data_IF_350772870120
#
_entry.id   IF_350772870120
#
_cell.length_a   1.000
_cell.length_b   1.000
_cell.length_c   1.000
_cell.angle_alpha   90.00
_cell.angle_beta   90.00
_cell.angle_gamma   90.00
#
_symmetry.space_group_name_H-M   'P 1'
#
loop_
_entity.id
_entity.type
_entity.pdbx_description
1 polymer ?
#
# COMPACT_ATOMS: atom_id res chain seq x y z
N UNK A 1 15.19 -31.31 14.73
CA UNK A 1 14.95 -30.15 13.60
C UNK A 1 15.05 -29.17 13.80
N UNK A 2 15.72 -28.43 13.40
CA UNK A 2 15.25 -27.28 13.54
C UNK A 2 14.34 -26.06 13.38
N UNK A 3 13.30 -25.48 14.29
CA UNK A 3 12.33 -25.11 13.21
C UNK A 3 12.56 -24.21 12.18
N UNK A 4 12.07 -24.14 11.17
CA UNK A 4 11.97 -22.79 10.21
C UNK A 4 11.64 -21.87 10.58
N UNK A 5 12.29 -20.45 10.58
CA UNK A 5 12.49 -19.31 11.33
C UNK A 5 12.53 -18.33 9.85
N UNK A 6 11.67 -17.48 9.45
CA UNK A 6 11.56 -16.63 8.54
C UNK A 6 11.83 -15.41 8.91
N UNK A 7 12.92 -14.29 8.68
CA UNK A 7 13.34 -13.36 9.01
C UNK A 7 12.67 -11.94 7.99
N UNK A 8 11.87 -11.48 8.71
CA UNK A 8 10.85 -10.36 7.83
C UNK A 8 11.24 -9.16 8.46
N UNK A 9 11.85 -8.27 6.96
CA UNK A 9 12.02 -7.08 6.93
C UNK A 9 10.34 -5.88 7.21
N UNK A 10 10.19 -5.14 8.33
CA UNK A 10 9.26 -4.17 8.67
C UNK A 10 9.52 -2.96 8.35
N UNK A 11 8.77 -2.08 7.44
CA UNK A 11 9.32 -0.81 7.34
C UNK A 11 9.15 0.19 8.26
N UNK A 12 10.12 0.47 8.49
CA UNK A 12 10.85 1.73 9.72
C UNK A 12 10.18 3.19 9.35
N UNK A 13 9.37 3.71 10.27
CA UNK A 13 9.23 5.46 9.81
C UNK A 13 8.15 5.14 8.94
N UNK A 14 7.46 5.99 7.92
CA UNK A 14 6.37 6.99 7.27
C UNK A 14 5.42 6.03 7.49
N UNK A 15 5.83 4.22 6.82
CA UNK A 15 5.00 3.31 6.45
C UNK A 15 4.56 2.75 7.64
N UNK A 16 5.37 2.71 8.66
CA UNK A 16 5.71 1.59 9.83
C UNK A 16 4.35 1.62 11.09
N UNK A 17 2.87 2.31 10.58
CA UNK A 17 1.90 1.97 11.78
C UNK A 17 1.06 1.61 10.56
N UNK A 18 0.89 1.90 9.32
CA UNK A 18 0.16 1.38 8.06
C UNK A 18 0.53 -0.09 8.02
N UNK A 19 2.02 -0.62 7.82
CA UNK A 19 1.78 -2.28 7.60
C UNK A 19 2.11 -2.89 8.90
N UNK A 20 2.14 -2.40 10.34
CA UNK A 20 1.58 -3.01 11.43
C UNK A 20 0.01 -2.67 11.54
N UNK A 21 -0.73 -2.06 10.90
CA UNK A 21 -2.32 -2.23 11.17
C UNK A 21 -2.75 -3.25 10.07
N UNK A 22 -1.94 -3.25 9.02
CA UNK A 22 -2.20 -4.09 7.53
C UNK A 22 -1.89 -5.94 8.43
N UNK A 23 -0.92 -6.02 9.37
CA UNK A 23 -0.57 -7.05 9.48
C UNK A 23 -1.45 -7.57 10.74
N UNK A 24 -1.93 -6.86 11.70
CA UNK A 24 -2.50 -7.14 12.44
C UNK A 24 -4.11 -7.25 11.61
N UNK A 25 -4.57 -6.49 10.91
CA UNK A 25 -5.83 -7.03 10.07
C UNK A 25 -5.98 -8.43 9.30
N UNK A 26 -4.59 -8.82 8.73
CA UNK A 26 -4.36 -10.21 8.07
C UNK A 26 -3.76 -11.51 9.38
N UNK A 27 -4.21 -11.13 10.42
CA UNK A 27 -4.12 -12.19 11.90
C UNK A 27 -2.80 -11.75 12.44
N UNK A 28 -1.77 -11.52 11.96
CA UNK A 28 -0.05 -11.08 12.78
C UNK A 28 0.16 -9.89 14.09
N UNK A 29 -0.04 -10.05 14.66
CA UNK A 29 -0.05 -9.46 15.82
C UNK A 29 1.54 -9.32 16.17
N UNK A 30 1.87 -7.49 15.81
CA UNK A 30 3.17 -7.29 15.60
C UNK A 30 3.10 -6.04 16.50
N UNK A 31 4.09 -6.08 18.03
CA UNK A 31 4.27 -5.20 19.07
C UNK A 31 5.34 -4.20 18.76
N UNK A 32 6.07 -3.13 18.67
CA UNK A 32 7.33 -2.46 18.20
C UNK A 32 7.19 -2.14 19.89
N UNK A 33 8.21 -1.59 20.12
CA UNK A 33 8.81 -0.73 21.33
C UNK A 33 9.72 0.44 20.58
N UNK A 34 9.83 1.47 21.65
CA UNK A 34 10.42 2.58 20.97
C UNK A 34 11.74 2.60 21.16
N UNK A 35 12.13 1.24 21.55
CA UNK A 35 14.11 1.21 22.45
C UNK A 35 14.06 0.15 21.58
N UNK A 36 13.28 -1.05 20.91
CA UNK A 36 13.70 -1.99 20.26
C UNK A 36 13.50 -1.91 18.57
N UNK A 37 14.36 -2.49 18.07
CA UNK A 37 14.40 -2.76 16.28
C UNK A 37 13.81 -3.88 15.41
N UNK A 38 13.56 -5.02 16.84
CA UNK A 38 12.87 -5.89 17.00
C UNK A 38 11.45 -6.34 17.45
N UNK A 39 10.69 -6.27 16.57
CA UNK A 39 8.94 -6.32 16.81
C UNK A 39 8.87 -7.98 17.12
N UNK A 40 8.47 -7.78 18.27
CA UNK A 40 7.51 -9.17 18.70
C UNK A 40 6.42 -9.68 18.01
N UNK A 41 6.47 -10.44 17.17
CA UNK A 41 5.04 -11.18 17.01
C UNK A 41 4.69 -12.45 17.29
N UNK A 42 3.40 -12.74 17.51
CA UNK A 42 2.61 -13.89 17.89
C UNK A 42 2.81 -15.02 16.84
N UNK A 43 3.34 -15.03 15.81
CA UNK A 43 4.18 -16.42 15.22
C UNK A 43 5.80 -16.73 15.06
N UNK A 44 5.38 -17.68 15.79
CA UNK A 44 6.80 -18.54 15.78
C UNK A 44 7.71 -18.61 14.77
N UNK A 45 7.00 -18.84 13.86
CA UNK A 45 8.19 -19.01 12.72
C UNK A 45 8.53 -17.87 12.55
N UNK A 46 8.35 -16.84 12.46
CA UNK A 46 8.81 -15.73 12.18
C UNK A 46 9.95 -14.62 13.51
N UNK A 47 10.72 -13.74 12.48
CA UNK A 47 11.25 -12.95 13.18
C UNK A 47 11.79 -11.95 12.50
N UNK A 48 10.82 -10.74 13.36
CA UNK A 48 10.85 -9.57 12.57
C UNK A 48 12.01 -8.66 13.09
N UNK A 49 12.66 -7.55 11.85
CA UNK A 49 13.42 -6.01 12.23
C UNK A 49 12.64 -5.26 11.50
N UNK A 50 12.85 -3.87 12.06
CA UNK A 50 12.77 -2.89 11.65
C UNK A 50 13.51 -2.01 11.03
N UNK A 51 13.31 -1.86 9.54
CA UNK A 51 14.31 -1.52 8.88
C UNK A 51 13.92 -0.15 7.88
N UNK A 52 14.72 0.84 7.16
CA UNK A 52 14.45 1.73 6.53
C UNK A 52 13.88 1.20 5.40
N UNK A 53 12.54 1.85 5.18
CA UNK A 53 12.41 1.25 3.28
C UNK A 53 13.52 1.46 2.01
N UNK A 54 14.56 2.40 2.18
CA UNK A 54 15.51 2.79 1.29
C UNK A 54 16.56 1.66 1.39
N UNK A 55 16.35 0.84 2.62
CA UNK A 55 17.56 -0.09 2.76
C UNK A 55 17.26 -1.42 2.43
N UNK A 56 15.85 -1.86 2.63
CA UNK A 56 15.40 -2.82 2.83
C UNK A 56 15.25 -4.18 1.36
N UNK A 57 15.31 -3.45 0.38
CA UNK A 57 15.53 -4.13 -0.94
C UNK A 57 16.95 -4.55 -0.77
N UNK A 58 18.04 -3.96 -0.58
CA UNK A 58 19.67 -4.54 -0.41
C UNK A 58 20.10 -5.54 0.75
N UNK A 59 19.02 -5.48 1.72
CA UNK A 59 19.05 -6.46 2.93
C UNK A 59 18.61 -7.86 2.31
N UNK A 60 17.51 -7.91 1.75
CA UNK A 60 17.08 -8.95 1.42
C UNK A 60 17.48 -9.63 -0.03
N UNK A 61 18.03 -8.62 -0.79
CA UNK A 61 19.01 -9.28 -2.07
C UNK A 61 20.10 -9.99 -1.17
N UNK A 62 21.04 -9.47 -0.18
CA UNK A 62 21.89 -9.98 -0.11
C UNK A 62 21.78 -10.92 1.42
N UNK A 63 20.53 -11.67 1.61
CA UNK A 63 20.19 -12.61 2.40
C UNK A 63 20.13 -12.34 3.78
N UNK A 64 20.30 -11.04 4.12
CA UNK A 64 20.08 -10.78 5.96
C UNK A 64 19.02 -10.83 6.29
N UNK A 65 17.80 -10.29 5.32
CA UNK A 65 16.30 -11.03 5.49
C UNK A 65 16.11 -12.10 4.53
N UNK A 66 15.26 -13.02 4.69
CA UNK A 66 14.62 -14.22 3.59
C UNK A 66 13.39 -13.06 2.72
N UNK A 67 12.89 -11.96 3.25
CA UNK A 67 11.86 -11.31 2.75
C UNK A 67 11.73 -9.74 3.79
N UNK A 68 11.04 -8.85 2.85
CA UNK A 68 10.82 -7.76 3.35
C UNK A 68 9.79 -7.08 2.96
N UNK A 69 9.26 -5.73 3.28
CA UNK A 69 8.23 -5.04 2.90
C UNK A 69 9.03 -3.66 2.63
N UNK A 70 8.84 -3.18 1.17
CA UNK A 70 9.48 -1.64 0.99
C UNK A 70 8.84 -1.62 -0.88
N UNK A 71 8.43 -0.08 -1.69
CA UNK A 71 8.57 0.42 -2.22
C UNK A 71 9.25 -0.41 -3.76
N UNK A 72 8.73 -0.52 -5.06
CA UNK A 72 8.82 -1.15 -5.92
C UNK A 72 10.21 0.45 -6.35
N UNK A 73 10.08 2.27 -5.82
CA UNK A 73 11.05 2.59 -6.18
C UNK A 73 12.43 2.49 -5.45
N UNK A 74 12.64 2.34 -4.47
CA UNK A 74 13.54 1.36 -3.88
C UNK A 74 14.02 0.26 -4.30
N UNK A 75 13.39 -0.69 -4.85
CA UNK A 75 13.67 -2.14 -5.45
C UNK A 75 14.73 -1.17 -6.67
N UNK A 76 13.81 -0.56 -7.50
CA UNK A 76 14.66 -0.10 -8.91
C UNK A 76 15.67 0.91 -8.28
N UNK A 77 16.12 1.86 -7.16
CA UNK A 77 16.82 2.52 -6.39
C UNK A 77 18.11 2.27 -6.76
N UNK A 78 18.19 0.96 -6.18
CA UNK A 78 18.92 -0.20 -5.54
C UNK A 78 19.49 -0.91 -6.83
N UNK A 79 18.76 -1.12 -8.06
CA UNK A 79 19.02 -2.11 -9.12
C UNK A 79 18.99 -4.03 -8.48
N UNK A 80 18.00 -3.90 -7.25
CA UNK A 80 17.96 -5.23 -6.51
C UNK A 80 17.87 -6.58 -7.01
N UNK A 81 17.88 -7.28 -6.88
CA UNK A 81 17.49 -8.91 -7.57
C UNK A 81 17.19 -9.87 -6.70
N UNK A 82 15.45 -9.39 -6.52
CA UNK A 82 14.91 -9.63 -5.40
C UNK A 82 13.81 -10.46 -6.16
N UNK A 83 12.54 -11.68 -5.65
CA UNK A 83 11.48 -11.72 -5.72
C UNK A 83 10.64 -10.87 -4.95
N UNK A 84 9.64 -10.44 -5.90
CA UNK A 84 8.20 -9.94 -5.82
C UNK A 84 7.68 -11.01 -5.44
N UNK A 85 6.81 -10.95 -4.46
CA UNK A 85 5.89 -12.25 -3.50
C UNK A 85 4.41 -11.82 -4.04
N UNK A 86 4.18 -10.32 -3.94
CA UNK A 86 2.92 -9.88 -4.20
C UNK A 86 3.20 -7.88 -4.44
N UNK A 87 2.27 -7.59 -4.65
CA UNK A 87 1.73 -5.96 -4.65
C UNK A 87 0.87 -5.87 -3.36
N UNK A 88 1.60 -4.88 -2.77
CA UNK A 88 0.49 -4.50 -1.40
C UNK A 88 0.13 -2.58 -1.72
N UNK A 89 -1.03 -2.49 -2.42
CA UNK A 89 -1.50 -1.56 -2.52
C UNK A 89 -1.61 -0.78 -1.46
N UNK A 90 -1.17 -0.17 -0.90
CA UNK A 90 -1.16 0.94 0.58
C UNK A 90 -0.40 2.21 0.67
N UNK A 91 -0.42 2.70 1.11
CA UNK A 91 0.22 4.14 1.23
C UNK A 91 -0.13 4.56 2.60
N UNK A 92 0.71 6.10 2.92
CA UNK A 92 0.61 6.44 4.54
C UNK A 92 -0.96 7.21 4.30
N UNK A 93 -0.89 7.75 3.72
CA UNK A 93 -2.95 8.37 3.87
C UNK A 93 -3.96 7.95 2.96
N UNK A 94 -3.44 7.31 1.81
CA UNK A 94 -4.33 6.68 0.50
C UNK A 94 -4.03 5.36 0.54
N UNK A 95 -5.09 5.08 -0.25
CA UNK A 95 -4.80 2.96 -0.55
C UNK A 95 -4.60 2.71 -2.25
N UNK A 96 -3.69 4.06 -2.75
CA UNK A 96 -3.39 4.05 -3.88
C UNK A 96 -1.54 4.26 -4.53
N UNK A 97 -1.31 4.09 -5.29
CA UNK A 97 0.32 4.35 -5.69
C UNK A 97 0.71 5.62 -5.32
N UNK A 98 1.86 5.70 -4.98
CA UNK A 98 2.46 6.82 -5.05
C UNK A 98 3.34 6.91 -6.46
N UNK A 99 3.60 8.80 -6.37
CA UNK A 99 4.52 8.80 -7.79
C UNK A 99 5.13 9.75 -7.50
N UNK A 100 6.98 9.38 -7.81
CA UNK A 100 7.55 10.02 -7.95
C UNK A 100 7.61 10.93 -8.93
N UNK A 101 7.61 12.51 -9.37
CA UNK A 101 7.42 13.35 -9.96
C UNK A 101 8.62 14.31 -10.14
N UNK A 102 9.27 14.96 -11.41
CA UNK A 102 9.97 16.00 -11.32
C UNK A 102 9.38 17.32 -11.28
N UNK A 103 9.74 17.96 -10.10
CA UNK A 103 9.07 19.06 -9.79
C UNK A 103 10.28 19.99 -9.86
N UNK A 104 9.49 21.20 -10.33
CA UNK A 104 10.19 23.00 -10.39
C UNK A 104 9.07 23.89 -9.73
N UNK A 105 9.91 25.03 -9.50
CA UNK A 105 9.77 26.19 -9.04
C UNK A 105 8.45 26.95 -9.78
N UNK A 106 7.03 27.16 -9.41
CA UNK A 106 5.80 27.35 -10.57
C UNK A 106 6.34 28.66 -11.13
N UNK A 107 7.46 29.45 -10.60
CA UNK A 107 8.47 30.99 -11.63
C UNK A 107 9.12 30.54 -12.75
N UNK A 108 9.65 28.92 -12.79
CA UNK A 108 10.81 28.29 -13.51
C UNK A 108 9.93 28.61 -15.13
N UNK A 109 11.15 28.02 -15.57
CA UNK A 109 11.41 28.37 -17.15
C UNK A 109 11.24 26.91 -17.99
N UNK A 110 11.60 26.27 -16.92
CA UNK A 110 11.57 24.74 -17.37
C UNK A 110 10.07 24.38 -17.74
N UNK A 111 9.57 24.10 -18.87
CA UNK A 111 8.09 23.34 -19.04
C UNK A 111 8.24 21.60 -19.44
N UNK A 112 9.54 21.11 -20.04
CA UNK A 112 9.69 19.73 -20.03
C UNK A 112 10.78 19.47 -19.70
N UNK A 113 11.22 18.22 -19.91
CA UNK A 113 12.55 17.43 -19.41
C UNK A 113 13.92 17.67 -19.90
N UNK A 114 13.83 18.76 -21.06
CA UNK A 114 14.62 18.36 -21.92
C UNK A 114 15.39 19.83 -21.44
N UNK A 115 14.17 20.61 -21.00
CA UNK A 115 14.59 22.17 -20.62
C UNK A 115 15.86 22.26 -19.09
N UNK A 116 16.19 20.74 -18.89
CA UNK A 116 16.85 20.33 -17.24
C UNK A 116 18.60 19.95 -18.12
N UNK A 117 18.96 20.26 -19.31
CA UNK A 117 20.28 19.94 -19.59
C UNK A 117 20.79 21.06 -19.03
N UNK A 118 22.27 20.31 -18.41
CA UNK A 118 23.01 21.38 -17.29
C UNK A 118 22.36 21.82 -16.43
N UNK A 119 21.33 21.33 -15.44
CA UNK A 119 20.76 21.90 -14.61
C UNK A 119 21.01 20.70 -13.33
N UNK A 120 20.66 21.51 -11.79
CA UNK A 120 20.78 20.63 -10.55
C UNK A 120 19.31 20.21 -9.97
N UNK A 121 19.00 18.79 -10.03
CA UNK A 121 18.05 18.24 -9.14
C UNK A 121 18.55 17.46 -7.97
N UNK A 122 17.68 17.43 -7.38
CA UNK A 122 17.43 17.02 -6.05
C UNK A 122 16.69 16.50 -5.73
N UNK A 123 17.32 14.98 -5.33
CA UNK A 123 16.57 14.19 -4.84
C UNK A 123 16.75 12.28 -4.05
N UNK A 124 16.10 11.59 -3.15
CA UNK A 124 16.35 10.78 -2.82
C UNK A 124 16.89 9.55 -3.60
N UNK A 125 16.10 9.46 -5.00
CA UNK A 125 16.00 8.29 -6.18
C UNK A 125 16.92 8.99 -6.93
N UNK A 126 18.35 9.31 -6.53
CA UNK A 126 19.97 9.00 -7.33
C UNK A 126 19.76 8.21 -8.52
N UNK A 127 19.53 7.30 -8.40
CA UNK A 127 20.19 6.36 -9.60
C UNK A 127 18.95 5.69 -10.64
N UNK A 128 17.64 6.06 -10.02
CA UNK A 128 16.67 6.33 -10.75
C UNK A 128 16.30 7.65 -11.14
N UNK A 129 16.70 8.67 -11.22
CA UNK A 129 16.62 9.84 -11.97
C UNK A 129 17.11 9.84 -13.02
N UNK A 130 18.72 9.52 -12.55
CA UNK A 130 19.94 9.49 -13.74
C UNK A 130 19.48 8.10 -14.71
N UNK A 131 19.04 6.92 -14.54
CA UNK A 131 17.89 6.47 -15.77
C UNK A 131 17.20 7.10 -16.59
N UNK A 132 16.34 8.04 -15.70
CA UNK A 132 15.45 8.45 -16.37
C UNK A 132 15.62 9.75 -17.19
N UNK A 133 16.86 10.40 -16.66
CA UNK A 133 17.28 11.50 -17.90
C UNK A 133 18.14 11.04 -18.83
N UNK A 134 19.01 9.75 -18.95
CA UNK A 134 19.30 9.36 -19.71
C UNK A 134 18.60 8.52 -20.95
N UNK A 135 17.03 8.30 -20.70
CA UNK A 135 16.67 7.68 -21.40
C UNK A 135 15.69 8.76 -22.41
N UNK A 136 16.11 9.85 -22.05
CA UNK A 136 15.40 11.22 -22.80
C UNK A 136 16.21 11.85 -23.06
N UNK A 137 17.62 11.50 -23.16
CA UNK A 137 19.26 12.03 -23.71
C UNK A 137 19.38 13.67 -22.86
N UNK A 138 18.93 13.69 -21.79
CA UNK A 138 19.58 14.77 -20.68
C UNK A 138 19.90 14.69 -20.26
N UNK A 139 21.34 15.76 -19.58
CA UNK A 139 22.67 15.86 -18.92
C UNK A 139 22.32 16.53 -18.04
N UNK A 140 21.71 16.09 -16.54
CA UNK A 140 21.42 16.93 -15.59
C UNK A 140 22.40 16.38 -14.63
N UNK A 141 23.08 17.32 -13.71
CA UNK A 141 23.64 17.02 -12.30
C UNK A 141 22.16 16.17 -11.03
N UNK A 142 22.20 15.45 -10.91
CA UNK A 142 21.60 14.57 -9.73
C UNK A 142 22.49 14.43 -8.61
N UNK A 143 21.74 15.52 -7.40
CA UNK A 143 22.32 15.30 -6.05
C UNK A 143 21.62 14.24 -5.29
N UNK A 144 22.25 14.05 -4.44
CA UNK A 144 21.39 13.47 -3.55
C UNK A 144 20.75 14.08 -2.28
N UNK A 145 19.57 13.96 -1.81
CA UNK A 145 18.78 14.78 -0.81
C UNK A 145 18.05 14.10 0.19
N UNK A 146 18.56 14.64 1.84
CA UNK A 146 18.95 13.72 2.90
C UNK A 146 17.30 13.87 3.73
N UNK A 147 16.31 14.64 2.61
CA UNK A 147 14.81 14.99 3.21
C UNK A 147 15.35 16.47 2.87
N UNK A 148 13.76 16.97 3.08
CA UNK A 148 13.17 18.21 3.03
C UNK A 148 13.42 18.84 1.79
N UNK A 149 13.79 18.23 0.78
CA UNK A 149 13.42 18.40 -1.02
C UNK A 149 12.87 19.27 -1.23
N UNK A 150 11.70 19.72 -0.85
CA UNK A 150 10.69 20.69 -1.50
C UNK A 150 11.22 22.05 -1.45
N UNK A 151 12.11 22.24 -0.20
CA UNK A 151 12.55 23.70 0.02
C UNK A 151 13.64 24.02 -0.55
N UNK A 152 14.72 23.00 -1.10
CA UNK A 152 15.47 23.25 -2.03
C UNK A 152 15.48 24.06 -3.20
N UNK A 153 14.99 24.23 -4.37
CA UNK A 153 14.61 24.79 -5.04
C UNK A 153 13.52 26.13 -4.91
N UNK A 154 14.45 27.49 -5.36
CA UNK A 154 15.42 27.92 -6.49
C UNK A 154 17.19 27.75 -5.80
N UNK A 155 17.41 27.88 -5.13
CA UNK A 155 18.65 28.30 -4.19
C UNK A 155 19.66 27.03 -4.29
N UNK A 156 18.96 25.82 -4.01
CA UNK A 156 20.01 25.00 -4.12
C UNK A 156 20.15 24.24 -5.21
N UNK A 157 18.46 23.45 -5.80
CA UNK A 157 18.35 22.79 -7.37
C UNK A 157 17.66 23.84 -8.19
N UNK A 158 18.30 23.39 -9.14
CA UNK A 158 16.63 23.89 -10.43
C UNK A 158 15.88 22.97 -10.54
N UNK A 159 15.62 21.76 -10.12
CA UNK A 159 14.05 21.20 -9.65
C UNK A 159 14.46 19.69 -8.48
N UNK A 160 13.50 19.30 -8.57
CA UNK A 160 13.57 17.77 -7.48
C UNK A 160 13.16 17.12 -8.09
N UNK A 161 13.04 15.95 -7.79
CA UNK A 161 12.30 14.67 -8.05
C UNK A 161 11.80 14.23 -6.64
N UNK A 162 10.46 13.50 -6.47
CA UNK A 162 10.67 13.89 -5.18
C UNK A 162 8.61 12.72 -5.36
N UNK A 163 8.48 12.91 -3.68
CA UNK A 163 7.26 11.26 -3.94
C UNK A 163 6.01 12.16 -3.57
N UNK A 164 4.99 11.85 -3.81
CA UNK A 164 3.69 12.35 -3.96
C UNK A 164 2.62 11.57 -4.05
N UNK A 165 1.66 11.69 -2.97
CA UNK A 165 0.31 11.02 -3.03
C UNK A 165 -0.76 12.17 -3.72
N UNK A 166 -0.85 13.46 -3.00
CA UNK A 166 -1.78 14.04 -3.50
C UNK A 166 -1.09 15.46 -4.06
N UNK A 167 0.06 15.63 -4.21
CA UNK A 167 0.65 16.94 -4.53
C UNK A 167 0.48 18.25 -3.97
N UNK A 168 0.03 17.78 -2.41
CA UNK A 168 -0.46 18.92 -1.68
C UNK A 168 0.90 19.61 -1.13
N UNK A 169 2.00 19.05 -0.39
CA UNK A 169 3.39 19.26 -0.39
C UNK A 169 4.10 20.05 -1.04
N UNK A 170 4.33 19.81 -2.50
CA UNK A 170 4.61 20.30 -3.31
C UNK A 170 3.99 21.33 -3.86
N UNK A 171 2.70 21.61 -3.87
CA UNK A 171 1.81 23.15 -3.74
C UNK A 171 2.30 24.55 -2.77
N UNK A 172 2.09 23.72 -1.21
CA UNK A 172 2.21 24.78 -0.16
C UNK A 172 4.10 24.74 -0.31
N UNK A 173 4.80 24.12 -1.02
CA UNK A 173 6.35 24.71 -1.27
C UNK A 173 6.51 25.61 -2.12
N UNK A 174 5.24 25.93 -3.43
CA UNK A 174 5.52 27.03 -4.86
C UNK A 174 5.82 25.70 -5.41
N UNK A 175 5.86 24.54 -5.64
CA UNK A 175 6.25 23.80 -6.92
C UNK A 175 5.19 23.17 -7.61
N UNK A 176 5.53 22.95 -8.83
CA UNK A 176 4.15 22.67 -9.98
C UNK A 176 5.18 21.34 -10.39
N UNK A 177 4.33 20.65 -10.73
CA UNK A 177 4.85 19.40 -10.94
C UNK A 177 4.95 19.33 -12.84
N UNK A 178 6.26 18.73 -13.28
CA UNK A 178 6.49 19.06 -14.99
C UNK A 178 6.16 17.52 -15.28
N UNK A 179 6.53 16.27 -14.72
CA UNK A 179 6.38 15.27 -15.26
C UNK A 179 6.80 14.05 -14.32
N UNK A 180 5.70 12.92 -14.48
CA UNK A 180 5.65 11.63 -13.66
C UNK A 180 7.00 10.89 -13.93
N UNK A 181 8.06 10.40 -13.01
CA UNK A 181 9.09 9.99 -13.22
C UNK A 181 8.90 8.46 -12.97
N UNK A 182 8.32 8.11 -11.90
CA UNK A 182 8.17 6.57 -11.60
C UNK A 182 6.77 6.79 -10.75
N UNK A 183 5.90 5.72 -11.51
CA UNK A 183 4.47 4.95 -9.88
C UNK A 183 5.10 4.16 -9.37
N UNK A 184 5.01 4.02 -7.93
CA UNK A 184 5.58 2.96 -6.87
C UNK A 184 4.25 2.51 -6.01
N UNK A 185 4.29 1.28 -5.85
CA UNK A 185 3.55 1.07 -5.02
C UNK A 185 4.29 -0.07 -3.27
N UNK A 186 3.78 -0.14 -2.42
CA UNK A 186 4.53 -1.49 -1.29
C UNK A 186 4.33 -2.16 -2.29
N UNK A 187 5.62 -3.58 -1.73
CA UNK A 187 6.07 -5.06 -2.09
C UNK A 187 6.33 -5.64 -0.90
N UNK A 188 5.83 -6.92 -0.99
CA UNK A 188 6.51 -7.94 -0.10
C UNK A 188 7.39 -8.65 -1.34
N UNK A 189 8.76 -8.46 -0.87
CA UNK A 189 9.72 -9.28 -1.57
C UNK A 189 10.28 -9.92 -0.83
N UNK A 190 11.09 -10.95 -1.53
CA UNK A 190 11.85 -12.15 -0.82
C UNK A 190 13.11 -12.19 -1.59
N UNK A 191 14.29 -12.87 -0.72
CA UNK A 191 15.64 -13.27 -1.26
C UNK A 191 15.44 -14.22 -2.23
N UNK A 192 15.75 -14.30 -3.60
CA UNK A 192 16.29 -15.77 -4.30
C UNK A 192 16.59 -16.83 -3.77
N UNK A 193 17.01 -16.96 -2.85
CA UNK A 193 17.64 -18.28 -2.45
C UNK A 193 16.26 -18.69 -1.51
N UNK A 194 15.95 -17.79 -0.12
CA UNK A 194 15.21 -18.07 0.94
C UNK A 194 13.43 -18.42 -0.40
N UNK A 195 13.46 -17.90 -1.44
CA UNK A 195 12.40 -18.40 -2.36
C UNK A 195 12.41 -19.80 -2.77
N UNK A 196 13.81 -20.29 -2.73
CA UNK A 196 13.68 -21.27 -3.43
C UNK A 196 13.48 -22.46 -2.26
N UNK A 197 13.89 -22.39 -0.93
CA UNK A 197 13.49 -23.49 -0.09
C UNK A 197 11.47 -23.42 0.25
N UNK A 198 11.51 -24.75 0.18
CA UNK A 198 9.75 -25.04 0.20
C UNK A 198 9.16 -24.32 1.34
N UNK A 199 9.60 -24.26 2.56
CA UNK A 199 8.62 -23.97 3.86
C UNK A 199 8.88 -22.71 3.87
N UNK A 200 10.07 -21.98 3.65
CA UNK A 200 9.64 -20.81 3.80
C UNK A 200 8.68 -19.87 2.11
N UNK A 201 8.95 -20.51 1.00
CA UNK A 201 7.99 -19.67 0.00
C UNK A 201 6.45 -20.42 0.16
N UNK A 202 6.43 -21.31 0.91
CA UNK A 202 4.88 -21.48 1.14
C UNK A 202 4.35 -20.65 2.76
N UNK A 203 5.27 -20.44 3.36
CA UNK A 203 4.94 -19.22 4.36
C UNK A 203 4.35 -17.82 3.87
N UNK A 204 5.64 -17.01 2.67
CA UNK A 204 5.18 -16.17 2.23
C UNK A 204 4.09 -15.93 1.22
N UNK A 205 3.49 -17.32 0.66
CA UNK A 205 2.69 -17.05 -0.09
C UNK A 205 1.34 -17.04 0.74
N UNK A 206 1.11 -18.36 1.73
CA UNK A 206 0.07 -17.77 2.73
C UNK A 206 -0.05 -16.50 3.37
N UNK A 207 0.95 -15.98 3.59
CA UNK A 207 1.59 -14.64 4.36
C UNK A 207 0.69 -13.20 3.54
N UNK A 208 1.11 -13.62 1.93
CA UNK A 208 0.98 -12.44 0.95
C UNK A 208 -0.44 -12.47 0.74
N UNK A 209 -1.22 -14.02 0.35
CA UNK A 209 -2.89 -14.14 0.49
C UNK A 209 -3.93 -13.34 1.37
N UNK A 210 -3.37 -13.63 3.03
CA UNK A 210 -3.65 -12.68 4.06
C UNK A 210 -3.66 -11.72 4.35
N UNK A 211 -2.60 -11.02 3.96
CA UNK A 211 -1.98 -9.27 3.42
C UNK A 211 -2.57 -8.90 2.66
N UNK A 212 -2.90 -9.27 1.07
CA UNK A 212 -3.82 -8.98 0.16
C UNK A 212 -5.43 -9.11 0.45
N UNK A 213 -5.54 -9.94 1.08
CA UNK A 213 -6.83 -10.18 1.51
C UNK A 213 -7.47 -8.91 2.65
N UNK A 214 -6.51 -8.50 3.49
CA UNK A 214 -6.77 -7.65 4.77
C UNK A 214 -6.90 -6.51 3.63
N UNK A 215 -5.75 -6.37 2.59
CA UNK A 215 -5.95 -5.07 1.46
C UNK A 215 -7.59 -5.16 1.03
N UNK A 216 -7.95 -5.85 1.04
CA UNK A 216 -9.22 -6.28 -0.38
C UNK A 216 -10.08 -5.57 0.83
N UNK A 217 -9.96 -5.58 1.84
CA UNK A 217 -11.29 -5.51 3.53
C UNK A 217 -11.05 -3.95 3.59
N UNK A 218 -10.30 -3.07 2.87
CA UNK A 218 -10.26 -1.79 3.20
C UNK A 218 -10.95 -1.17 2.52
N UNK A 219 -11.90 -0.21 3.72
CA UNK A 219 -12.89 0.35 2.76
C UNK A 219 -13.98 0.36 2.77
N UNK A 220 -14.37 -1.54 3.23
CA UNK A 220 -15.68 -2.33 2.64
C UNK A 220 -15.89 -2.66 4.14
N UNK A 221 -17.22 -2.87 4.17
CA UNK A 221 -17.66 -3.51 5.59
C UNK A 221 -18.83 -4.33 5.02
N UNK A 222 -19.12 -5.43 6.06
CA UNK A 222 -20.15 -6.37 6.03
C UNK A 222 -21.42 -6.01 6.13
N UNK A 223 -22.62 -6.29 5.22
CA UNK A 223 -23.95 -5.75 5.87
C UNK A 223 -24.94 -6.92 5.54
N UNK A 224 -25.06 -6.99 6.87
CA UNK A 224 -26.72 -8.14 7.12
C UNK A 224 -28.10 -7.68 7.92
N UNK A 225 -29.09 -7.75 6.99
CA UNK A 225 -30.69 -7.35 7.39
C UNK A 225 -31.39 -8.34 7.35
N UNK A 226 -32.61 -8.40 7.79
CA UNK A 226 -33.36 -9.21 7.46
C UNK A 226 -34.60 -8.39 6.51
N UNK A 227 -35.39 -9.38 6.10
CA UNK A 227 -36.63 -8.76 4.76
C UNK A 227 -37.75 -9.73 4.81
N UNK A 228 -38.45 -9.26 4.75
CA UNK A 228 -39.94 -10.58 4.43
C UNK A 228 -39.89 -10.88 2.66
N UNK A 229 -40.22 -12.06 3.16
CA UNK A 229 -39.75 -12.90 1.16
C UNK A 229 -40.39 -11.77 0.67
N UNK A 230 -41.81 -11.48 0.38
CA UNK A 230 -42.05 -11.07 -0.64
C UNK A 230 -41.67 -9.31 -0.76
N UNK A 231 -40.91 -8.94 0.21
CA UNK A 231 -39.74 -7.58 0.24
C UNK A 231 -38.62 -8.22 -0.51
N UNK A 232 -38.21 -8.80 -0.62
CA UNK A 232 -36.85 -9.06 -0.99
C UNK A 232 -36.19 -8.69 -2.38
N UNK A 233 -36.97 -8.48 -3.30
CA UNK A 233 -36.84 -7.64 -4.74
C UNK A 233 -36.39 -6.39 -4.40
N UNK A 234 -37.26 -5.47 -4.03
CA UNK A 234 -37.22 -4.47 -3.33
C UNK A 234 -35.84 -3.81 -2.74
N UNK A 235 -35.30 -4.51 -1.79
CA UNK A 235 -34.24 -4.79 -1.20
C UNK A 235 -33.25 -5.12 -1.39
N UNK A 236 -33.24 -5.84 -2.74
CA UNK A 236 -31.96 -6.46 -3.72
C UNK A 236 -31.91 -5.48 -4.76
N UNK A 237 -32.94 -4.52 -5.13
CA UNK A 237 -32.65 -3.28 -6.01
C UNK A 237 -32.05 -2.24 -5.32
N UNK A 238 -31.70 -1.56 -4.19
CA UNK A 238 -31.14 -0.99 -3.47
C UNK A 238 -29.77 -1.32 -3.11
N UNK A 239 -29.18 -3.17 -2.82
CA UNK A 239 -28.02 -2.88 -2.88
C UNK A 239 -27.23 -2.34 -4.15
N UNK A 240 -25.86 -2.35 -4.28
CA UNK A 240 -24.74 -2.11 -4.96
C UNK A 240 -23.87 -3.33 -4.27
N UNK A 241 -24.32 -4.29 -5.41
CA UNK A 241 -23.60 -5.65 -5.33
C UNK A 241 -22.35 -5.71 -5.73
N UNK A 242 -21.57 -6.47 -4.98
CA UNK A 242 -20.12 -5.98 -5.77
C UNK A 242 -20.65 -7.57 -5.86
N UNK A 243 -21.51 -8.70 -5.63
CA UNK A 243 -21.27 -10.01 -6.27
C UNK A 243 -23.11 -10.00 -5.26
N UNK A 244 -23.75 -11.12 -5.97
CA UNK A 244 -25.14 -11.28 -5.09
C UNK A 244 -25.11 -11.84 -3.96
N UNK A 245 -25.88 -11.27 -2.98
CA UNK A 245 -25.78 -10.89 -1.36
C UNK A 245 -25.98 -12.70 -0.89
N UNK A 246 -25.57 -13.54 -0.50
CA UNK A 246 -26.00 -14.53 0.16
C UNK A 246 -27.40 -14.51 1.21
N UNK A 247 -28.19 -15.16 0.68
CA UNK A 247 -29.59 -15.22 1.33
C UNK A 247 -29.80 -16.35 1.63
N UNK A 248 -30.50 -15.97 3.08
CA UNK A 248 -30.58 -17.61 4.01
C UNK A 248 -32.17 -17.63 4.37
N UNK A 249 -32.87 -18.58 4.78
CA UNK A 249 -34.03 -18.87 5.61
C UNK A 249 -33.71 -18.70 6.98
N UNK A 250 -34.75 -17.94 7.48
CA UNK A 250 -34.90 -17.50 9.20
C UNK A 250 -36.11 -18.58 9.52
N UNK A 251 -36.01 -19.09 11.06
CA UNK A 251 -36.58 -20.24 11.72
C UNK A 251 -38.21 -19.71 11.58
N UNK A 252 -38.34 -18.25 10.84
CA UNK A 252 -39.79 -18.00 10.24
C UNK A 252 -39.74 -18.02 9.35
N UNK A 253 -40.11 -19.03 8.20
CA UNK A 253 -39.79 -19.04 7.01
C UNK A 253 -40.53 -18.02 5.74
N UNK A 254 -41.07 -17.05 6.09
CA UNK A 254 -41.84 -15.74 5.70
C UNK A 254 -40.52 -14.21 6.29
N UNK A 255 -39.54 -14.98 6.47
CA UNK A 255 -38.35 -13.62 6.79
C UNK A 255 -36.91 -14.82 5.77
N UNK A 256 -36.30 -13.43 5.26
CA UNK A 256 -34.84 -14.06 4.99
C UNK A 256 -34.06 -13.37 5.18
N UNK A 257 -32.75 -13.97 5.83
CA UNK A 257 -31.32 -13.18 6.07
C UNK A 257 -30.74 -12.78 5.15
N UNK A 258 -30.62 -12.05 4.57
CA UNK A 258 -29.79 -11.23 3.31
C UNK A 258 -28.14 -10.66 3.88
N UNK A 259 -27.06 -11.29 3.42
CA UNK A 259 -25.84 -10.72 3.74
C UNK A 259 -25.02 -10.55 2.74
N UNK A 260 -23.99 -9.50 3.06
CA UNK A 260 -23.19 -8.86 1.81
C UNK A 260 -22.44 -7.77 2.04
N UNK A 261 -21.26 -7.65 0.98
CA UNK A 261 -20.37 -6.61 1.53
C UNK A 261 -20.63 -5.58 0.47
N UNK A 262 -20.03 -4.82 1.35
CA UNK A 262 -20.81 -2.98 0.60
C UNK A 262 -19.79 -2.43 0.69
N UNK A 263 -19.33 -0.88 0.04
CA UNK A 263 -18.32 -0.14 0.61
C UNK A 263 -19.04 0.56 1.17
N UNK A 264 -17.89 0.98 2.24
CA UNK A 264 -17.90 1.71 3.40
C UNK A 264 -19.13 3.11 3.43
N UNK A 265 -17.78 4.11 2.14
CA UNK A 265 -18.64 5.30 1.60
C UNK A 265 -19.91 5.42 1.40
N UNK A 266 -20.62 4.21 1.08
CA UNK A 266 -21.76 3.71 0.41
C UNK A 266 -23.37 3.55 1.66
N UNK A 267 -22.68 3.42 3.04
CA UNK A 267 -23.63 2.56 4.08
C UNK A 267 -24.77 3.72 4.37
N UNK A 268 -24.21 5.08 5.04
CA UNK A 268 -24.97 6.00 5.30
C UNK A 268 -26.16 6.17 3.94
N UNK A 269 -25.98 5.75 2.95
CA UNK A 269 -26.97 6.18 2.03
C UNK A 269 -28.05 5.10 2.01
N UNK A 270 -27.52 3.77 1.46
CA UNK A 270 -27.92 2.77 1.46
C UNK A 270 -28.65 2.41 2.60
N UNK A 271 -28.70 2.05 4.11
CA UNK A 271 -29.37 1.97 5.17
C UNK A 271 -30.87 2.19 5.14
N UNK A 272 -30.92 3.71 4.80
CA UNK A 272 -32.31 4.49 4.93
C UNK A 272 -33.12 4.38 3.68
N UNK A 273 -32.80 3.88 2.56
CA UNK A 273 -33.07 3.00 1.46
C UNK A 273 -33.61 1.40 2.26
N UNK A 274 -33.05 0.79 2.20
CA UNK A 274 -33.17 -0.73 2.38
C UNK A 274 -34.24 -0.75 3.42
N UNK A 275 -34.53 0.07 4.59
CA UNK A 275 -35.14 0.60 5.77
C UNK A 275 -36.47 0.69 5.16
N UNK A 276 -36.72 1.55 3.78
CA UNK A 276 -37.94 2.14 3.13
C UNK A 276 -38.83 1.06 2.36
N UNK A 277 -37.72 0.11 1.78
CA UNK A 277 -37.67 -0.98 0.86
C UNK A 277 -38.47 -2.47 2.05
N UNK A 278 -38.32 -2.09 3.63
CA UNK A 278 -39.15 -2.83 4.29
C UNK A 278 -37.64 -3.91 5.16
N UNK A 279 -36.73 -3.57 5.03
CA UNK A 279 -35.59 -4.06 5.69
C UNK A 279 -36.09 -3.70 7.03
N UNK A 280 -34.92 -4.96 7.91
CA UNK A 280 -35.22 -4.89 9.34
C UNK A 280 -33.95 -5.67 10.18
N UNK A 281 -33.63 -4.76 11.12
CA UNK A 281 -32.55 -5.57 11.82
C UNK A 281 -31.08 -5.11 11.18
N UNK A 282 -31.20 -3.90 10.34
CA UNK A 282 -29.85 -4.21 9.82
C UNK A 282 -28.79 -3.38 10.77
N UNK A 283 -27.45 -4.47 10.44
CA UNK A 283 -26.03 -4.63 11.12
C UNK A 283 -25.23 -4.60 10.25
N UNK A 284 -24.51 -3.31 10.49
CA UNK A 284 -23.22 -2.73 9.72
C UNK A 284 -21.56 -3.76 10.63
N UNK A 285 -21.17 -4.20 9.97
CA UNK A 285 -19.72 -4.80 10.96
C UNK A 285 -18.44 -5.01 10.33
N UNK A 286 -17.51 -4.44 10.79
CA UNK A 286 -15.83 -4.31 10.07
C UNK A 286 -15.42 -5.51 9.87
N UNK A 287 -14.69 -5.62 8.37
CA UNK A 287 -14.15 -6.51 7.86
C UNK A 287 -12.59 -6.82 7.98
N UNK A 288 -12.08 -7.63 8.92
CA UNK A 288 -10.83 -7.47 8.85
C UNK A 288 -10.22 -8.46 7.38
N UNK A 289 -10.57 -8.97 6.69
CA UNK A 289 -9.90 -9.54 5.22
C UNK A 289 -10.88 -10.19 4.45
N UNK A 290 -11.17 -10.17 2.94
CA UNK A 290 -11.66 -10.79 2.38
C UNK A 290 -11.06 -11.20 1.62
N UNK A 291 -10.95 -12.97 1.24
CA UNK A 291 -10.13 -13.69 0.65
C UNK A 291 -10.94 -14.21 -0.70
N UNK A 292 -10.60 -14.28 -1.76
CA UNK A 292 -11.10 -14.08 -3.15
C UNK A 292 -10.72 -15.45 -3.55
#
# INVERSE_FOLDING_TARGET
MRAMILKLGIPKGSLEAATIDLFRRAGYNLTTSSRSYFPAVDDPELECLLVRAQEMARYVENGILDAGITGIDWIRENDAKVRTVCDLVYAKQSYGKVRWVLAVPEASTVKEVADLEGKIIATELVATTKRYLAQRGVKAKVEFSWGATEVKPPELADAIVEVTETGSSLRANKLRIVETVLESNTQLIANLGSWKEADKRRKLEDMAMLLEGAIAALGKVGLMLNVRRDGLSAVLSELPALRNPTISTLSDEEWLAVNTVVDESTVRVIIPRLKKAGAQGIVEYPLNKIVM
#
